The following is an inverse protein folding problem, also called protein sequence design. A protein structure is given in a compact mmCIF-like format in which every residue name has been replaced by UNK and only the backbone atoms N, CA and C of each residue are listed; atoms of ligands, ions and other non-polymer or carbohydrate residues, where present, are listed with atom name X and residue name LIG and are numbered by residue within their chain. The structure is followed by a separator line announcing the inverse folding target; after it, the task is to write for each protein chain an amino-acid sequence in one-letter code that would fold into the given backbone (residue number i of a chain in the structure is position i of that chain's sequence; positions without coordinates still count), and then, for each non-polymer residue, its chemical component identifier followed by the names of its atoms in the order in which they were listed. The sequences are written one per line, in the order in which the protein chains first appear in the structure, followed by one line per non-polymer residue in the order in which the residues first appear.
data_IF_944090677706
#
_entry.id   IF_944090677706
#
_cell.length_a   1.000
_cell.length_b   1.000
_cell.length_c   1.000
_cell.angle_alpha   90.00
_cell.angle_beta   90.00
_cell.angle_gamma   90.00
#
_symmetry.space_group_name_H-M   'P 1'
#
loop_
_entity.id
_entity.type
_entity.pdbx_description
1 polymer ?
#
# COMPACT_ATOMS: atom_id res chain seq x y z
N UNK A 1 14.13 -4.05 -21.85
CA UNK A 1 14.32 -3.19 -20.54
C UNK A 1 12.63 -3.19 -19.93
N UNK A 2 13.01 -3.20 -18.15
CA UNK A 2 11.94 -3.73 -17.30
C UNK A 2 10.95 -2.30 -17.61
N UNK A 3 9.83 -2.67 -18.20
CA UNK A 3 8.45 -1.99 -18.35
C UNK A 3 7.66 -1.55 -17.12
N UNK A 4 7.14 -0.57 -17.17
CA UNK A 4 5.33 0.10 -16.35
C UNK A 4 5.73 -0.74 -15.09
N UNK A 5 6.57 -1.05 -14.42
CA UNK A 5 7.06 -1.95 -13.59
C UNK A 5 6.08 -1.39 -12.21
N UNK A 6 6.03 0.01 -11.60
CA UNK A 6 5.19 0.72 -10.62
C UNK A 6 3.67 0.58 -10.77
N UNK A 7 3.42 0.25 -12.09
CA UNK A 7 1.71 0.18 -12.72
C UNK A 7 1.67 -1.24 -12.15
N UNK A 8 2.33 -2.11 -12.35
CA UNK A 8 2.09 -3.77 -12.38
C UNK A 8 1.99 -4.01 -10.89
N UNK A 9 3.09 -3.30 -10.30
CA UNK A 9 3.17 -3.18 -8.84
C UNK A 9 1.67 -2.51 -7.84
N UNK A 10 1.39 -1.67 -8.40
CA UNK A 10 0.19 -1.12 -8.00
C UNK A 10 -1.00 -2.09 -8.34
N UNK A 11 -1.42 -2.98 -9.27
CA UNK A 11 -2.08 -3.80 -9.90
C UNK A 11 -2.23 -5.11 -9.40
N UNK A 12 -0.79 -5.25 -8.56
CA UNK A 12 -0.94 -6.27 -7.81
C UNK A 12 -1.09 -6.34 -6.30
N UNK A 13 -0.56 -5.13 -5.55
CA UNK A 13 -1.16 -4.49 -4.54
C UNK A 13 -2.48 -4.59 -4.61
N UNK A 14 -3.16 -4.22 -5.23
CA UNK A 14 -4.91 -4.12 -5.57
C UNK A 14 -5.39 -5.80 -5.88
N UNK A 15 -4.86 -6.28 -6.19
CA UNK A 15 -4.84 -7.77 -6.62
C UNK A 15 -5.20 -9.12 -5.26
N UNK A 16 -3.83 -8.02 -4.59
CA UNK A 16 -3.96 -9.11 -3.47
C UNK A 16 -4.59 -8.38 -1.92
N UNK A 17 -5.16 -7.27 -2.26
CA UNK A 17 -5.90 -6.45 -1.32
C UNK A 17 -4.91 -5.78 -0.44
N UNK A 18 -3.48 -6.20 -0.53
CA UNK A 18 -2.41 -5.59 0.17
C UNK A 18 -2.65 -4.00 0.56
N UNK A 19 -3.16 -3.43 2.03
CA UNK A 19 -3.49 -2.37 1.87
C UNK A 19 -1.95 -1.34 1.86
N UNK A 20 -1.23 -1.76 2.86
CA UNK A 20 0.18 -1.09 2.61
C UNK A 20 1.34 -1.75 2.23
N UNK A 21 2.68 -0.87 2.28
CA UNK A 21 3.93 -1.21 1.75
C UNK A 21 4.35 -2.57 2.42
N UNK A 22 3.97 -2.34 3.57
CA UNK A 22 4.61 -3.09 4.45
C UNK A 22 3.97 -4.88 4.35
N UNK A 23 2.34 -4.36 4.13
CA UNK A 23 1.64 -5.75 3.47
C UNK A 23 2.11 -6.91 1.84
N UNK A 24 2.29 -5.78 1.19
CA UNK A 24 3.13 -6.13 -0.11
C UNK A 24 4.41 -7.18 0.11
N UNK A 25 4.93 -6.33 1.16
CA UNK A 25 7.03 -6.87 0.93
C UNK A 25 6.87 -8.00 2.38
N UNK A 26 5.28 -8.04 3.11
CA UNK A 26 5.19 -9.22 3.66
C UNK A 26 4.42 -10.49 2.83
N UNK A 27 3.80 -10.06 2.09
CA UNK A 27 3.31 -11.00 0.70
C UNK A 27 4.48 -11.47 -0.19
N UNK A 28 5.55 -11.16 -0.23
CA UNK A 28 6.40 -11.11 -1.07
C UNK A 28 7.94 -12.44 -0.67
N UNK A 29 7.80 -11.62 0.88
CA UNK A 29 8.46 -12.51 1.72
C UNK A 29 7.76 -14.30 2.44
N UNK A 30 6.55 -14.30 2.27
CA UNK A 30 5.83 -15.31 2.36
C UNK A 30 5.75 -16.38 1.40
N UNK A 31 6.33 -15.96 -0.01
CA UNK A 31 6.58 -16.67 -1.23
C UNK A 31 8.26 -16.78 -0.77
N UNK A 32 8.97 -15.95 -0.84
CA UNK A 32 10.90 -16.25 -0.28
C UNK A 32 11.25 -15.50 0.86
N UNK A 33 11.45 -15.60 1.48
CA UNK A 33 11.96 -14.94 3.20
C UNK A 33 13.09 -14.62 2.60
N UNK A 34 13.95 -14.74 1.64
CA UNK A 34 15.17 -14.31 0.92
C UNK A 34 14.92 -13.24 -0.19
N UNK A 35 13.69 -12.77 -0.40
CA UNK A 35 13.47 -11.99 -1.76
C UNK A 35 14.08 -11.05 -1.41
N UNK A 36 14.84 -10.09 -2.75
CA UNK A 36 15.05 -8.81 -2.07
C UNK A 36 14.41 -7.48 -2.22
N UNK A 37 12.77 -8.33 -2.47
CA UNK A 37 11.68 -7.64 -2.05
C UNK A 37 11.62 -6.70 -0.77
N UNK A 38 12.69 -5.33 0.02
CA UNK A 38 12.23 -5.47 0.95
C UNK A 38 11.51 -3.74 0.89
N UNK A 39 11.28 -3.35 2.05
CA UNK A 39 10.29 -2.51 2.20
C UNK A 39 10.72 -0.95 1.56
N UNK A 40 12.52 -0.71 1.68
CA UNK A 40 13.39 0.71 1.23
C UNK A 40 13.27 1.15 -0.58
N UNK A 41 13.11 -0.83 -0.84
CA UNK A 41 12.83 -0.92 -2.26
C UNK A 41 11.57 -0.77 -2.96
N UNK A 42 10.63 -1.21 -1.89
CA UNK A 42 8.97 -1.36 -2.42
C UNK A 42 8.63 0.23 -2.48
N UNK A 43 9.30 0.45 -1.97
CA UNK A 43 8.56 2.04 -2.04
C UNK A 43 9.34 2.50 -3.42
N UNK A 44 10.30 2.61 -3.62
CA UNK A 44 11.07 3.44 -4.30
C UNK A 44 10.42 2.70 -5.92
N UNK A 45 10.31 1.48 -5.78
CA UNK A 45 9.15 0.73 -7.24
C UNK A 45 8.03 1.42 -7.27
N UNK A 46 7.17 1.49 -6.15
CA UNK A 46 5.58 1.53 -6.69
C UNK A 46 5.58 3.15 -6.75
N UNK A 47 6.25 4.12 -6.88
CA UNK A 47 6.61 5.47 -6.85
C UNK A 47 7.33 5.30 -8.40
N UNK A 48 7.76 4.73 -8.88
CA UNK A 48 8.72 4.30 -10.24
C UNK A 48 9.79 4.99 -10.36
N UNK A 49 10.49 5.43 -9.05
CA UNK A 49 11.97 5.90 -9.16
C UNK A 49 12.82 5.20 -9.22
N UNK A 50 12.61 3.89 -9.09
CA UNK A 50 13.83 2.86 -9.47
C UNK A 50 12.69 1.35 -9.94
N UNK A 51 13.35 0.56 -10.68
CA UNK A 51 12.64 -0.91 -10.99
C UNK A 51 13.77 -2.07 -10.35
N UNK A 52 13.71 -2.90 -9.83
CA UNK A 52 14.28 -4.48 -9.74
C UNK A 52 15.43 -4.42 -10.68
N UNK A 53 16.47 -4.60 -10.26
CA UNK A 53 17.75 -5.28 -11.27
C UNK A 53 17.73 -6.26 -10.83
N UNK A 54 17.35 -7.34 -9.95
CA UNK A 54 17.61 -9.00 -9.89
C UNK A 54 16.56 -9.35 -10.83
N UNK A 55 16.59 -10.29 -11.32
CA UNK A 55 15.67 -11.24 -12.16
C UNK A 55 14.81 -12.26 -10.50
N UNK A 56 16.07 -12.36 -9.74
CA UNK A 56 14.64 -13.24 -8.74
C UNK A 56 13.93 -12.11 -8.48
N UNK A 57 13.48 -11.50 -7.92
CA UNK A 57 12.30 -10.50 -7.66
C UNK A 57 11.22 -10.74 -8.28
N UNK A 58 10.86 -10.75 -9.88
CA UNK A 58 10.64 -11.05 -10.83
C UNK A 58 9.77 -12.37 -10.67
N UNK A 59 11.01 -13.48 -10.96
CA UNK A 59 10.75 -14.90 -10.35
C UNK A 59 9.78 -15.30 -8.98
N UNK A 60 10.11 -14.41 -7.81
CA UNK A 60 9.14 -14.45 -6.89
C UNK A 60 7.59 -13.62 -7.09
N UNK A 61 7.33 -12.47 -7.82
CA UNK A 61 6.79 -12.24 -8.31
C UNK A 61 5.37 -12.95 -8.94
N UNK A 62 6.05 -13.99 -10.24
CA UNK A 62 5.70 -15.05 -10.98
C UNK A 62 5.20 -15.80 -10.11
N UNK A 63 5.83 -16.32 -8.98
CA UNK A 63 5.17 -17.41 -8.08
C UNK A 63 4.35 -16.44 -6.99
N UNK A 64 4.13 -15.59 -6.56
CA UNK A 64 2.87 -14.96 -5.78
C UNK A 64 1.89 -14.44 -6.16
N UNK A 65 2.05 -14.31 -7.88
CA UNK A 65 0.45 -14.35 -8.77
C UNK A 65 -0.06 -15.44 -9.30
N UNK A 66 1.34 -16.48 -8.78
CA UNK A 66 0.64 -18.05 -9.54
C UNK A 66 0.64 -18.08 -10.70
N UNK A 67 1.19 -16.93 -11.58
CA UNK A 67 1.76 -16.79 -12.70
C UNK A 67 2.46 -18.03 -13.47
N UNK A 68 2.01 -18.75 -14.58
CA UNK A 68 2.70 -19.83 -15.60
C UNK A 68 4.01 -18.75 -16.25
N UNK A 69 3.62 -17.90 -16.65
CA UNK A 69 4.98 -16.83 -17.31
C UNK A 69 6.06 -16.81 -16.09
N UNK A 70 7.42 -16.74 -16.60
CA UNK A 70 8.52 -16.30 -16.12
C UNK A 70 8.11 -15.04 -15.45
N UNK A 71 9.58 -15.32 -14.63
CA UNK A 71 9.82 -13.68 -13.72
C UNK A 71 10.32 -12.47 -15.00
N UNK A 72 10.76 -13.09 -15.98
CA UNK A 72 11.36 -12.07 -17.31
C UNK A 72 10.46 -11.81 -18.10
N UNK A 73 9.12 -12.37 -18.30
CA UNK A 73 7.93 -12.45 -18.62
C UNK A 73 7.50 -10.96 -18.12
N UNK A 74 7.51 -11.20 -16.88
CA UNK A 74 6.84 -9.66 -15.98
C UNK A 74 7.50 -9.14 -16.26
N UNK A 75 9.20 -8.45 -16.39
CA UNK A 75 9.89 -7.60 -16.10
C UNK A 75 9.48 -6.80 -18.35
N UNK A 76 9.31 -7.78 -19.35
CA UNK A 76 9.34 -7.51 -19.69
C UNK A 76 7.60 -7.08 -21.26
N UNK A 77 6.68 -7.90 -20.43
CA UNK A 77 5.88 -7.70 -20.82
C UNK A 77 4.63 -6.26 -20.87
N UNK A 78 3.98 -5.57 -21.52
CA UNK A 78 3.16 -4.51 -21.46
C UNK A 78 2.30 -4.19 -20.23
N UNK A 79 1.79 -3.43 -20.14
CA UNK A 79 0.65 -3.26 -19.06
C UNK A 79 -0.80 -3.89 -19.22
N UNK A 80 -1.12 -3.99 -20.51
CA UNK A 80 -2.38 -4.47 -21.09
C UNK A 80 -1.86 -5.91 -20.87
N UNK A 81 -0.75 -6.82 -21.57
CA UNK A 81 -0.84 -7.94 -21.64
C UNK A 81 -0.36 -8.55 -20.28
N UNK A 82 -0.21 -7.90 -19.16
CA UNK A 82 0.18 -8.18 -17.65
C UNK A 82 -1.09 -8.35 -17.10
N UNK A 83 -2.28 -7.06 -16.89
CA UNK A 83 -3.47 -7.14 -16.47
C UNK A 83 -4.34 -8.43 -17.18
N UNK A 84 -3.95 -8.43 -18.56
CA UNK A 84 -4.83 -9.46 -19.15
C UNK A 84 -4.58 -11.17 -18.34
N UNK A 85 -3.44 -11.17 -18.20
CA UNK A 85 -2.91 -12.36 -17.81
C UNK A 85 -3.52 -12.58 -16.14
N UNK A 86 -3.13 -11.53 -15.53
CA UNK A 86 -3.56 -11.80 -14.26
C UNK A 86 -5.27 -11.73 -13.91
N UNK A 87 -5.60 -11.18 -14.57
CA UNK A 87 -7.52 -11.27 -14.78
C UNK A 87 -8.05 -12.71 -14.99
N UNK A 88 -7.13 -13.22 -15.99
CA UNK A 88 -7.51 -14.61 -16.44
C UNK A 88 -7.38 -15.76 -15.41
N UNK A 89 -6.18 -15.32 -15.13
CA UNK A 89 -5.17 -16.31 -13.73
C UNK A 89 -6.11 -15.91 -12.42
N UNK A 90 -7.00 -15.08 -11.96
CA UNK A 90 -7.63 -14.64 -10.69
C UNK A 90 -9.16 -14.66 -11.01
N UNK A 91 -9.74 -14.44 -12.15
CA UNK A 91 -10.80 -14.33 -12.22
C UNK A 91 -11.65 -13.24 -11.92
N UNK A 92 -10.84 -12.05 -12.34
CA UNK A 92 -11.54 -10.79 -11.78
C UNK A 92 -11.53 -9.83 -12.86
N UNK A 93 -11.83 -9.40 -12.92
CA UNK A 93 -12.89 -8.00 -13.91
C UNK A 93 -11.88 -6.98 -13.85
N UNK A 94 -11.36 -6.98 -15.08
CA UNK A 94 -10.23 -5.74 -15.30
C UNK A 94 -10.57 -4.19 -15.24
N UNK A 95 -11.56 -3.50 -15.39
CA UNK A 95 -12.23 -2.37 -14.69
C UNK A 95 -11.88 -2.28 -13.76
N UNK A 96 -12.88 -3.39 -12.39
CA UNK A 96 -12.61 -2.98 -11.21
C UNK A 96 -11.32 -3.38 -10.84
N UNK A 97 -10.31 -3.98 -11.16
CA UNK A 97 -9.05 -4.02 -11.01
C UNK A 97 -8.10 -2.93 -10.63
N UNK A 98 -8.51 -2.34 -12.11
CA UNK A 98 -7.55 -0.84 -12.89
C UNK A 98 -8.49 0.36 -11.91
N UNK A 99 -9.55 0.31 -11.10
CA UNK A 99 -10.20 1.15 -10.47
C UNK A 99 -9.92 1.18 -9.17
N UNK A 100 -9.90 -0.11 -8.73
CA UNK A 100 -8.96 -0.21 -7.20
C UNK A 100 -7.46 0.04 -6.93
N UNK A 101 -6.66 -0.18 -7.92
CA UNK A 101 -5.44 0.10 -8.08
C UNK A 101 -5.28 1.53 -8.24
N UNK A 102 -5.96 2.21 -8.43
CA UNK A 102 -6.54 3.73 -8.80
C UNK A 102 -6.60 4.57 -7.49
N UNK A 103 -7.68 3.85 -6.78
CA UNK A 103 -8.29 4.38 -5.45
C UNK A 103 -7.11 3.93 -4.34
N UNK A 104 -6.32 2.97 -4.38
CA UNK A 104 -5.78 2.53 -3.13
C UNK A 104 -4.54 3.39 -3.64
N UNK A 105 -3.86 4.07 -4.73
CA UNK A 105 -2.78 4.43 -4.78
C UNK A 105 -2.59 6.20 -4.49
N UNK A 106 -4.18 6.46 -4.94
CA UNK A 106 -4.52 8.04 -4.47
C UNK A 106 -4.59 8.08 -3.16
N UNK A 107 -5.28 6.80 -2.37
CA UNK A 107 -5.41 6.63 -0.61
C UNK A 107 -4.11 6.72 -0.16
N UNK A 108 -3.10 6.53 -0.71
CA UNK A 108 -1.45 6.06 -0.34
C UNK A 108 -0.87 7.65 -0.37
N UNK A 109 -1.23 7.80 -1.48
CA UNK A 109 -0.55 9.49 -1.61
C UNK A 109 -0.98 10.79 -1.01
N UNK A 110 -2.71 10.27 -0.60
CA UNK A 110 -2.83 11.39 0.23
C UNK A 110 -2.87 11.38 1.87
N UNK A 111 -2.13 10.03 2.36
CA UNK A 111 -2.06 9.91 3.50
C UNK A 111 -0.49 10.27 3.56
N UNK A 112 0.36 10.43 2.82
CA UNK A 112 1.84 10.73 2.53
C UNK A 112 1.31 11.86 2.87
N UNK A 113 1.30 12.76 1.70
CA UNK A 113 0.93 14.43 2.05
C UNK A 113 -0.16 14.84 3.38
N UNK A 114 -0.81 14.25 3.77
CA UNK A 114 -1.46 14.46 5.08
C UNK A 114 -1.29 14.04 6.63
N UNK A 115 -0.13 12.95 6.21
CA UNK A 115 1.23 12.72 7.55
C UNK A 115 1.83 14.38 7.41
N UNK A 116 1.91 14.56 6.59
CA UNK A 116 3.12 16.19 6.92
C UNK A 116 2.30 17.42 7.04
N UNK A 117 0.98 17.32 6.81
CA UNK A 117 0.29 18.37 6.79
C UNK A 117 -0.99 18.69 7.24
N UNK A 118 -1.28 17.43 8.29
CA UNK A 118 -2.78 17.94 9.56
C UNK A 118 -2.07 17.55 10.90
N UNK A 119 -1.63 19.04 11.62
CA UNK A 119 -1.23 19.16 12.81
C UNK A 119 -2.58 20.02 13.13
N UNK A 120 -3.13 18.70 14.12
CA UNK A 120 -4.20 19.44 14.58
C UNK A 120 -3.74 20.21 16.20
N UNK A 121 -3.15 21.28 15.76
CA UNK A 121 -2.78 22.23 16.21
C UNK A 121 -4.14 23.04 17.15
N UNK A 122 -4.20 23.34 18.71
CA UNK A 122 -5.58 23.41 19.10
C UNK A 122 -6.00 23.28 20.29
N UNK A 123 -7.02 24.00 20.99
CA UNK A 123 -7.76 23.07 22.37
C UNK A 123 -8.87 22.77 21.69
N UNK A 124 -9.24 21.33 21.84
CA UNK A 124 -10.25 20.25 21.76
C UNK A 124 -11.21 19.90 23.18
N UNK A 125 -12.12 20.12 23.11
CA UNK A 125 -13.27 19.52 24.45
C UNK A 125 -13.11 17.99 24.22
N UNK A 126 -13.14 17.22 25.22
CA UNK A 126 -12.62 15.48 25.19
C UNK A 126 -13.85 15.48 25.70
N UNK A 127 -15.12 14.65 25.71
CA UNK A 127 -16.05 14.03 26.00
C UNK A 127 -15.83 12.29 26.01
N UNK A 128 -15.96 11.36 27.37
CA UNK A 128 -16.24 10.06 27.43
C UNK A 128 -16.99 9.86 28.18
N UNK A 129 -17.75 8.89 28.24
CA UNK A 129 -18.49 7.90 29.07
C UNK A 129 -17.76 7.78 30.32
N UNK A 130 -18.25 7.90 31.48
CA UNK A 130 -17.74 7.13 32.56
C UNK A 130 -18.02 5.48 32.46
N UNK A 131 -16.69 4.83 33.11
CA UNK A 131 -16.71 3.81 33.06
C UNK A 131 -16.82 2.81 34.37
N UNK A 132 -17.34 3.93 35.30
CA UNK A 132 -17.79 3.17 36.91
C UNK A 132 -18.63 3.29 36.71
N UNK A 133 -19.06 1.34 37.12
CA UNK A 133 -20.34 1.13 37.53
C UNK A 133 -21.62 2.38 38.27
N UNK A 134 -20.36 3.07 39.35
CA UNK A 134 -21.41 4.27 40.13
C UNK A 134 -21.66 5.54 39.11
N UNK A 135 -21.45 5.70 38.24
CA UNK A 135 -21.45 7.08 37.37
C UNK A 135 -22.14 6.34 35.99
N UNK A 136 -22.95 5.46 35.82
CA UNK A 136 -23.67 5.02 34.73
C UNK A 136 -24.21 6.31 33.90
N UNK A 137 -24.35 6.22 32.55
CA UNK A 137 -24.85 7.48 31.77
C UNK A 137 -24.44 8.94 31.88
N UNK A 138 -23.44 9.01 33.05
CA UNK A 138 -22.60 10.35 33.32
C UNK A 138 -21.50 10.33 32.10
N UNK A 139 -21.04 12.32 31.81
CA UNK A 139 -20.26 11.88 30.80
C UNK A 139 -18.82 12.90 31.74
N UNK A 140 -17.74 12.28 31.45
CA UNK A 140 -16.45 12.90 32.09
C UNK A 140 -16.05 14.46 30.83
N UNK A 141 -15.93 14.65 30.83
CA UNK A 141 -15.85 16.35 30.33
C UNK A 141 -14.00 16.55 30.44
N UNK A 142 -13.20 16.89 29.75
CA UNK A 142 -11.64 16.98 29.15
C UNK A 142 -11.40 17.96 28.67
N UNK A 143 -10.24 18.65 28.59
CA UNK A 143 -9.76 19.74 27.68
C UNK A 143 -8.52 18.87 27.10
N UNK A 144 -7.85 18.75 25.78
CA UNK A 144 -6.91 18.54 25.54
C UNK A 144 -6.30 19.53 24.49
N UNK A 145 -5.26 20.55 24.85
CA UNK A 145 -4.24 21.55 23.83
C UNK A 145 -3.08 20.38 23.43
N UNK A 146 -3.05 20.52 21.86
CA UNK A 146 -2.07 20.09 20.96
C UNK A 146 -0.98 21.60 20.89
N UNK A 147 -0.22 21.89 21.18
CA UNK A 147 0.70 22.78 20.51
C UNK A 147 1.43 22.49 19.12
N UNK A 148 1.89 23.27 18.59
CA UNK A 148 3.09 23.51 17.61
C UNK A 148 4.33 22.46 18.03
N UNK A 149 5.13 21.61 17.42
CA UNK A 149 6.53 21.97 18.10
C UNK A 149 7.01 23.33 17.59
N UNK A 150 8.66 23.63 17.69
CA UNK A 150 9.17 24.30 17.56
C UNK A 150 9.92 24.76 15.96
N UNK A 151 9.30 25.11 15.15
CA UNK A 151 9.80 25.25 13.73
C UNK A 151 8.09 25.35 12.69
N UNK A 152 7.03 25.40 13.34
CA UNK A 152 6.28 25.41 12.37
C UNK A 152 5.01 26.85 12.47
N UNK A 153 5.59 27.71 11.48
CA UNK A 153 5.22 28.89 11.32
C UNK A 153 3.54 29.02 9.99
#
# INVERSE_FOLDING_TARGET
MAQHIAQKLRLTSALLGTVTRKDLAAAFRAVNARTAFDLGRADKWLQGRAHPRELSVYEDWAKLLRLEQPGAWIAESDLPGFTAAICARHGVDRVALERHAAQQFEAASAHDDRAHSIALIGTYACYSRAWSPYYRGQLIKGSLSIEGGPGVH
#
